data_IF_311141816165
#
_entry.id   IF_311141816165
#
_cell.length_a   1.000
_cell.length_b   1.000
_cell.length_c   1.000
_cell.angle_alpha   90.00
_cell.angle_beta   90.00
_cell.angle_gamma   90.00
#
_symmetry.space_group_name_H-M   'P 1'
#
loop_
_entity.id
_entity.type
_entity.pdbx_description
1 polymer ?
#
# COMPACT_ATOMS: atom_id res chain seq x y z
N UNK A 1 -16.62 -12.42 -21.80
CA UNK A 1 -16.24 -11.01 -22.39
C UNK A 1 -16.95 -10.20 -21.11
N UNK A 2 -15.72 -9.51 -20.28
CA UNK A 2 -16.89 -8.68 -19.00
C UNK A 2 -17.18 -7.42 -19.34
N UNK A 3 -18.44 -7.27 -19.50
CA UNK A 3 -19.22 -6.13 -19.98
C UNK A 3 -18.48 -4.67 -19.17
N UNK A 4 -18.43 -4.94 -18.04
CA UNK A 4 -16.88 -4.04 -17.60
C UNK A 4 -16.10 -3.20 -18.20
N UNK A 5 -15.07 -4.43 -18.88
CA UNK A 5 -14.02 -4.06 -19.93
C UNK A 5 -14.47 -3.90 -21.34
N UNK A 6 -15.51 -3.78 -21.90
CA UNK A 6 -15.53 -3.28 -23.30
C UNK A 6 -16.46 -2.09 -23.07
N UNK A 7 -16.81 -1.49 -21.85
CA UNK A 7 -17.42 -0.49 -21.58
C UNK A 7 -16.34 0.74 -21.17
N UNK A 8 -15.15 0.20 -20.43
CA UNK A 8 -14.45 1.52 -19.88
C UNK A 8 -13.31 1.37 -21.29
N UNK A 9 -13.18 0.49 -22.54
CA UNK A 9 -12.57 0.30 -23.75
C UNK A 9 -13.22 1.45 -24.64
N UNK A 10 -14.48 1.28 -24.30
CA UNK A 10 -15.08 2.31 -25.65
C UNK A 10 -15.26 4.02 -24.72
N UNK A 11 -15.19 3.96 -23.49
CA UNK A 11 -15.15 5.26 -22.78
C UNK A 11 -13.44 5.78 -23.22
N UNK A 12 -12.43 5.02 -23.31
CA UNK A 12 -11.14 5.35 -23.50
C UNK A 12 -11.07 5.83 -25.04
N UNK A 13 -11.30 5.57 -25.77
CA UNK A 13 -11.85 5.82 -27.58
C UNK A 13 -12.45 6.74 -27.30
N UNK A 14 -13.56 7.21 -26.93
CA UNK A 14 -14.55 8.18 -27.26
C UNK A 14 -13.92 9.80 -26.25
N UNK A 15 -12.90 9.11 -25.89
CA UNK A 15 -12.14 10.58 -25.27
C UNK A 15 -10.94 10.74 -25.68
N UNK A 16 -10.51 9.52 -25.81
CA UNK A 16 -9.18 9.69 -26.59
C UNK A 16 -8.47 11.15 -27.23
N UNK A 17 -9.15 11.37 -28.72
CA UNK A 17 -8.47 12.19 -29.37
C UNK A 17 -9.90 13.45 -29.65
N UNK A 18 -10.27 14.10 -28.39
CA UNK A 18 -11.39 14.99 -28.31
C UNK A 18 -10.24 16.88 -28.04
N UNK A 19 -9.92 17.12 -29.24
CA UNK A 19 -9.28 17.96 -29.25
C UNK A 19 -9.68 19.29 -28.87
N UNK A 20 -10.89 19.56 -29.15
CA UNK A 20 -12.00 21.38 -28.92
C UNK A 20 -13.24 20.49 -28.03
N UNK A 21 -12.72 20.68 -26.53
CA UNK A 21 -14.20 20.51 -25.88
C UNK A 21 -15.72 21.11 -26.33
N UNK A 22 -15.18 22.38 -26.13
CA UNK A 22 -16.10 23.41 -26.58
C UNK A 22 -16.92 23.11 -27.95
N UNK A 23 -16.52 23.18 -29.24
CA UNK A 23 -17.08 22.67 -30.16
C UNK A 23 -17.54 21.14 -29.85
N UNK A 24 -17.18 20.46 -29.36
CA UNK A 24 -17.98 19.28 -29.15
C UNK A 24 -18.56 18.96 -28.33
N UNK A 25 -18.87 19.49 -27.74
CA UNK A 25 -20.02 19.82 -26.19
C UNK A 25 -20.86 20.46 -26.77
N UNK A 26 -20.69 21.49 -27.74
CA UNK A 26 -21.35 22.78 -28.29
C UNK A 26 -22.42 21.92 -29.52
N UNK A 27 -22.48 20.78 -29.81
CA UNK A 27 -22.65 19.71 -30.86
C UNK A 27 -23.97 19.40 -29.73
N UNK A 28 -25.30 19.18 -29.67
CA UNK A 28 -26.27 19.20 -28.67
C UNK A 28 -26.06 17.61 -29.08
N UNK A 29 -25.93 16.73 -29.73
CA UNK A 29 -25.88 15.55 -29.99
C UNK A 29 -24.90 14.98 -28.96
N UNK A 30 -23.78 15.36 -29.27
CA UNK A 30 -22.78 15.28 -28.35
C UNK A 30 -22.76 15.07 -27.16
N UNK A 31 -23.46 16.21 -26.36
CA UNK A 31 -23.39 16.74 -25.10
C UNK A 31 -24.70 15.62 -24.24
N UNK A 32 -25.50 15.46 -25.32
CA UNK A 32 -26.63 14.41 -24.58
C UNK A 32 -25.87 13.03 -24.43
N UNK A 33 -25.38 12.60 -25.73
CA UNK A 33 -25.09 10.81 -25.20
C UNK A 33 -24.03 11.09 -24.02
N UNK A 34 -23.01 12.18 -24.14
CA UNK A 34 -22.08 12.18 -23.13
C UNK A 34 -22.54 12.46 -21.64
N UNK A 35 -24.09 13.10 -21.26
CA UNK A 35 -24.16 13.10 -20.20
C UNK A 35 -25.18 11.96 -19.70
N UNK A 36 -25.45 11.02 -21.04
CA UNK A 36 -26.43 9.90 -20.69
C UNK A 36 -25.08 8.71 -20.41
N UNK A 37 -24.37 8.94 -21.04
CA UNK A 37 -23.27 8.11 -20.36
C UNK A 37 -23.38 8.08 -19.08
N UNK A 38 -22.84 9.31 -18.96
CA UNK A 38 -22.50 9.85 -17.12
C UNK A 38 -23.66 9.58 -16.02
N UNK A 39 -24.83 9.88 -16.36
CA UNK A 39 -26.02 9.49 -15.92
C UNK A 39 -26.47 7.96 -15.68
N UNK A 40 -26.28 7.55 -16.53
CA UNK A 40 -27.11 5.89 -16.80
C UNK A 40 -26.08 4.86 -17.56
N UNK A 41 -25.34 5.20 -17.78
CA UNK A 41 -23.98 3.84 -18.63
C UNK A 41 -22.95 3.83 -17.01
N UNK A 42 -22.62 4.86 -16.84
CA UNK A 42 -21.59 4.90 -15.52
C UNK A 42 -22.60 4.01 -14.31
N UNK A 43 -23.51 4.42 -14.32
CA UNK A 43 -24.13 4.03 -12.90
C UNK A 43 -24.51 2.37 -12.83
N UNK A 44 -25.01 1.55 -14.34
CA UNK A 44 -25.45 0.68 -14.63
C UNK A 44 -24.47 -0.20 -14.58
N UNK A 45 -23.27 -0.27 -15.49
CA UNK A 45 -22.16 -0.81 -16.22
C UNK A 45 -20.99 -0.39 -14.88
N UNK A 46 -21.06 -0.21 -14.34
CA UNK A 46 -19.51 0.47 -13.39
C UNK A 46 -20.00 0.46 -11.94
N UNK A 47 -21.06 1.51 -11.65
CA UNK A 47 -21.05 1.50 -10.20
C UNK A 47 -21.96 0.36 -9.52
N UNK A 48 -23.39 0.15 -10.52
CA UNK A 48 -23.92 -1.13 -9.35
C UNK A 48 -23.81 -2.17 -9.86
N UNK A 49 -22.79 -2.69 -10.86
CA UNK A 49 -21.71 -3.77 -10.81
C UNK A 49 -20.44 -4.16 -10.13
N UNK A 50 -19.65 -2.66 -9.40
CA UNK A 50 -19.32 -2.94 -8.38
C UNK A 50 -20.01 -2.74 -6.76
N UNK A 51 -21.02 -2.21 -6.34
CA UNK A 51 -21.89 -2.05 -5.49
C UNK A 51 -22.99 -3.23 -5.53
N UNK A 52 -22.87 -4.21 -6.30
CA UNK A 52 -23.64 -5.44 -6.28
C UNK A 52 -22.88 -6.35 -5.19
N UNK A 53 -23.10 -6.13 -3.55
CA UNK A 53 -22.78 -7.26 -2.99
C UNK A 53 -22.55 -8.21 -3.30
N UNK A 54 -23.33 -9.06 -3.89
CA UNK A 54 -23.46 -10.23 -4.91
C UNK A 54 -22.08 -10.68 -5.48
N UNK A 55 -21.52 -9.70 -5.75
CA UNK A 55 -19.56 -9.69 -6.40
C UNK A 55 -18.91 -10.59 -5.37
N UNK A 56 -18.92 -9.64 -4.33
CA UNK A 56 -17.70 -10.00 -2.96
C UNK A 56 -18.28 -11.26 -2.35
N UNK A 57 -19.45 -11.28 -2.08
CA UNK A 57 -19.95 -12.31 -1.21
C UNK A 57 -19.88 -13.58 -2.18
N UNK A 58 -19.80 -13.51 -3.69
CA UNK A 58 -20.03 -14.64 -4.59
C UNK A 58 -18.39 -15.10 -4.50
N UNK A 59 -17.49 -14.30 -4.32
CA UNK A 59 -16.03 -14.50 -4.47
C UNK A 59 -15.37 -14.88 -2.85
N UNK A 60 -16.26 -14.27 -2.00
CA UNK A 60 -15.67 -14.67 -0.59
C UNK A 60 -16.60 -16.42 -0.70
N UNK A 61 -17.42 -16.51 -0.66
CA UNK A 61 -18.15 -18.13 -1.16
C UNK A 61 -17.10 -18.57 -2.20
N UNK A 62 -16.27 -18.18 -3.20
CA UNK A 62 -15.42 -19.46 -3.60
C UNK A 62 -14.44 -19.94 -3.22
N UNK A 63 -13.96 -18.65 -2.62
CA UNK A 63 -12.08 -18.84 -1.50
C UNK A 63 -12.74 -19.82 -0.80
N UNK A 64 -14.14 -19.35 0.25
CA UNK A 64 -13.99 -20.16 0.99
C UNK A 64 -14.48 -22.03 1.07
N UNK A 65 -15.52 -22.30 -0.28
CA UNK A 65 -15.59 -23.62 -1.34
C UNK A 65 -14.41 -23.85 -0.91
N UNK A 66 -13.14 -23.28 -1.72
CA UNK A 66 -11.63 -23.92 -2.26
C UNK A 66 -11.15 -24.30 -1.26
N UNK A 67 -10.93 -23.55 -0.30
CA UNK A 67 -10.05 -23.46 1.46
C UNK A 67 -10.94 -25.18 2.22
N UNK A 68 -11.80 -24.92 1.91
CA UNK A 68 -13.27 -26.19 2.71
C UNK A 68 -12.83 -27.35 1.81
N UNK A 69 -12.71 -27.38 0.53
CA UNK A 69 -12.60 -28.42 -0.55
C UNK A 69 -11.23 -29.49 -0.32
N UNK A 70 -10.28 -28.55 -0.07
CA UNK A 70 -8.61 -28.59 -0.06
C UNK A 70 -8.38 -29.16 1.85
N UNK A 71 -9.60 -28.96 2.83
CA UNK A 71 -9.11 -29.19 3.84
C UNK A 71 -7.78 -28.32 4.40
N UNK A 72 -8.03 -26.90 4.02
CA UNK A 72 -7.09 -25.70 4.84
C UNK A 72 -7.80 -24.54 5.90
N UNK A 73 -6.62 -24.24 6.61
CA UNK A 73 -7.76 -23.08 7.53
C UNK A 73 -7.16 -21.82 6.38
N UNK A 74 -7.89 -20.62 6.89
CA UNK A 74 -7.55 -19.47 6.67
C UNK A 74 -6.50 -19.00 6.54
N UNK A 75 -5.22 -18.33 6.51
CA UNK A 75 -4.49 -17.87 6.89
C UNK A 75 -4.73 -16.78 8.00
N UNK A 76 -4.19 -16.38 9.19
CA UNK A 76 -4.43 -15.70 9.88
C UNK A 76 -3.20 -14.30 10.41
N UNK A 77 -3.71 -13.48 10.77
CA UNK A 77 -2.21 -12.41 11.16
C UNK A 77 -1.21 -13.39 11.93
N UNK A 78 -0.77 -14.18 12.33
CA UNK A 78 -0.03 -14.92 12.88
C UNK A 78 0.74 -15.82 11.90
N UNK A 79 0.34 -16.11 10.36
CA UNK A 79 0.42 -16.63 9.76
C UNK A 79 1.58 -16.06 8.90
N UNK A 80 1.10 -14.85 8.95
CA UNK A 80 1.80 -13.23 7.83
C UNK A 80 3.35 -12.88 9.27
N UNK A 81 2.90 -13.21 10.54
CA UNK A 81 4.26 -12.76 11.42
C UNK A 81 4.94 -14.22 10.77
N UNK A 82 4.91 -15.10 10.83
CA UNK A 82 5.58 -16.01 10.55
C UNK A 82 6.29 -16.14 8.84
N UNK A 83 5.25 -15.83 8.51
CA UNK A 83 5.83 -15.64 6.54
C UNK A 83 7.00 -14.52 7.00
N UNK A 84 6.89 -13.39 7.40
CA UNK A 84 7.66 -12.23 7.53
C UNK A 84 8.70 -12.55 8.44
N UNK A 85 8.86 -13.36 9.11
CA UNK A 85 9.77 -14.08 10.08
C UNK A 85 11.14 -14.97 8.71
N UNK A 86 10.00 -15.89 8.18
CA UNK A 86 10.73 -16.62 7.02
C UNK A 86 11.58 -15.33 6.37
N UNK A 87 11.08 -14.51 6.05
CA UNK A 87 12.03 -13.86 4.98
C UNK A 87 12.92 -13.14 5.46
N UNK A 88 12.92 -12.93 6.67
CA UNK A 88 14.37 -12.53 7.41
C UNK A 88 15.16 -13.36 7.29
N UNK A 89 14.65 -14.77 7.84
CA UNK A 89 15.63 -15.55 7.98
C UNK A 89 16.53 -16.08 6.58
N UNK A 90 15.61 -15.59 5.55
CA UNK A 90 16.51 -16.08 4.08
C UNK A 90 17.22 -15.19 3.56
N UNK A 91 16.83 -13.82 4.15
CA UNK A 91 18.00 -12.78 4.15
C UNK A 91 18.91 -12.94 4.93
N UNK A 92 18.70 -13.37 5.93
CA UNK A 92 20.10 -13.44 6.82
C UNK A 92 21.65 -14.41 6.21
N UNK A 93 20.32 -16.03 6.17
CA UNK A 93 21.25 -17.05 5.72
C UNK A 93 21.77 -16.35 4.45
N UNK A 94 21.47 -16.04 3.56
CA UNK A 94 21.73 -15.81 2.08
C UNK A 94 22.69 -14.35 2.27
N UNK A 95 22.67 -14.16 2.94
CA UNK A 95 23.49 -12.56 2.95
C UNK A 95 23.29 -11.37 1.89
N UNK A 96 21.47 -11.40 1.81
CA UNK A 96 20.55 -10.54 0.80
C UNK A 96 20.45 -9.64 1.78
N UNK A 97 20.55 -8.07 0.90
CA UNK A 97 20.20 -6.53 1.68
C UNK A 97 18.51 -6.61 0.96
N UNK A 98 17.99 -5.58 1.80
CA UNK A 98 16.74 -5.74 1.35
C UNK A 98 16.42 -4.86 0.29
N UNK A 99 16.96 -4.23 -0.48
CA UNK A 99 16.95 -3.74 -1.55
C UNK A 99 16.84 -5.12 -2.78
N UNK A 100 17.84 -5.37 -2.73
CA UNK A 100 18.41 -7.16 -3.84
C UNK A 100 17.11 -7.85 -4.09
N UNK A 101 16.90 -8.19 -2.50
CA UNK A 101 15.31 -8.90 -2.58
C UNK A 101 14.06 -7.76 -3.41
N UNK A 102 14.05 -6.96 -3.35
CA UNK A 102 12.93 -6.13 -3.60
C UNK A 102 13.19 -5.91 -5.45
N UNK A 103 14.57 -5.30 -5.67
CA UNK A 103 14.45 -5.03 -6.97
C UNK A 103 14.85 -5.66 -8.06
N UNK A 104 16.21 -7.09 -7.38
CA UNK A 104 16.21 -8.25 -8.39
C UNK A 104 15.16 -9.12 -8.28
N UNK A 105 15.24 -10.16 -9.12
CA UNK A 105 14.84 -10.81 -9.74
C UNK A 105 14.84 -12.04 -8.78
N UNK A 106 14.14 -11.68 -7.29
CA UNK A 106 14.35 -13.41 -6.56
C UNK A 106 14.49 -14.48 -6.54
N UNK A 107 13.06 -14.91 -7.54
CA UNK A 107 12.19 -16.42 -7.95
C UNK A 107 11.28 -15.94 -9.26
N UNK A 108 11.91 -16.83 -10.05
CA UNK A 108 10.79 -17.31 -11.09
C UNK A 108 9.83 -17.87 -10.70
N UNK A 109 8.49 -17.86 -10.82
CA UNK A 109 7.81 -18.16 -10.50
C UNK A 109 6.96 -19.21 -11.66
N UNK A 110 7.83 -20.40 -12.04
CA UNK A 110 7.31 -21.71 -12.97
C UNK A 110 5.60 -21.42 -13.59
N UNK A 111 4.71 -21.29 -12.35
CA UNK A 111 3.30 -21.62 -12.48
C UNK A 111 3.05 -19.98 -12.99
N UNK A 112 3.54 -19.62 -12.16
CA UNK A 112 2.87 -17.80 -13.15
C UNK A 112 3.64 -17.25 -14.66
N UNK A 113 4.75 -18.47 -14.59
CA UNK A 113 5.58 -17.87 -15.82
C UNK A 113 5.89 -16.28 -15.54
N UNK A 114 6.40 -15.72 -14.28
CA UNK A 114 6.67 -14.58 -14.05
C UNK A 114 7.86 -14.85 -13.01
N UNK A 115 8.42 -13.31 -13.25
CA UNK A 115 9.67 -13.21 -12.01
C UNK A 115 8.48 -12.47 -10.67
N UNK A 116 8.47 -12.97 -9.83
CA UNK A 116 7.70 -12.60 -8.15
C UNK A 116 9.01 -11.37 -8.41
N UNK A 117 8.01 -10.23 -7.56
CA UNK A 117 8.33 -8.98 -7.28
C UNK A 117 7.59 -8.62 -6.09
N UNK A 118 8.10 -7.40 -5.35
CA UNK A 118 7.67 -7.12 -4.21
C UNK A 118 7.14 -6.31 -4.12
N UNK A 119 5.61 -5.32 -4.16
CA UNK A 119 5.03 -4.41 -4.32
C UNK A 119 5.81 -3.47 -2.68
N UNK A 120 5.14 -2.37 -2.92
CA UNK A 120 5.00 -1.42 -1.96
C UNK A 120 4.59 -1.57 -0.32
N UNK A 121 3.42 -2.27 -0.82
CA UNK A 121 2.47 -3.25 -0.07
C UNK A 121 3.04 -4.39 0.73
N UNK A 122 3.89 -5.12 -0.10
CA UNK A 122 4.30 -6.15 0.38
C UNK A 122 5.51 -5.70 1.73
N UNK A 123 6.31 -4.62 0.96
CA UNK A 123 7.43 -4.72 2.20
C UNK A 123 6.66 -3.85 3.27
N UNK A 124 5.42 -3.07 2.78
CA UNK A 124 5.07 -2.31 4.20
C UNK A 124 4.71 -3.57 5.47
N UNK A 125 3.90 -4.60 4.58
CA UNK A 125 3.38 -5.50 5.62
C UNK A 125 4.22 -6.59 6.45
N UNK A 126 5.51 -6.50 5.22
CA UNK A 126 6.85 -7.26 6.11
C UNK A 126 7.74 -6.18 7.33
N UNK A 127 7.50 -5.22 6.90
CA UNK A 127 7.98 -4.41 7.86
C UNK A 127 7.48 -3.97 9.37
N UNK A 128 5.94 -4.43 8.71
CA UNK A 128 4.83 -4.36 9.83
C UNK A 128 4.65 -5.15 11.09
N UNK A 129 5.04 -6.07 10.20
CA UNK A 129 5.56 -7.65 11.20
C UNK A 129 6.40 -8.02 11.86
N UNK A 130 7.94 -7.04 11.28
CA UNK A 130 8.66 -6.90 11.78
C UNK A 130 8.72 -6.59 13.20
N UNK A 131 8.39 -5.17 13.10
CA UNK A 131 7.80 -4.02 14.45
C UNK A 131 7.15 -4.48 15.28
N UNK A 132 6.18 -5.49 14.61
CA UNK A 132 5.30 -6.13 16.04
C UNK A 132 6.09 -7.51 16.71
N UNK A 133 7.04 -7.80 15.75
CA UNK A 133 8.00 -8.89 16.32
C UNK A 133 8.73 -8.43 17.21
N UNK A 134 9.50 -6.72 17.56
CA UNK A 134 10.18 -6.25 18.01
C UNK A 134 11.66 -6.05 17.21
N UNK A 135 12.08 -6.93 15.18
CA UNK A 135 13.04 -6.48 15.50
C UNK A 135 12.65 -5.03 14.43
N UNK A 136 13.50 -3.77 15.05
CA UNK A 136 13.00 -2.68 14.54
C UNK A 136 13.87 -2.23 13.73
N UNK A 137 15.52 -3.06 13.37
CA UNK A 137 16.18 -2.70 12.09
C UNK A 137 15.92 -3.53 10.81
N UNK A 138 15.61 -4.45 10.79
CA UNK A 138 14.77 -4.92 9.88
C UNK A 138 13.19 -4.26 9.51
N UNK A 139 12.62 -3.66 10.40
CA UNK A 139 11.49 -3.05 10.29
C UNK A 139 11.86 -1.62 9.58
N UNK A 140 13.01 -1.09 9.82
CA UNK A 140 13.42 0.04 9.76
C UNK A 140 13.57 -0.14 7.82
N UNK A 141 14.53 -1.02 7.65
CA UNK A 141 14.66 -1.44 6.25
C UNK A 141 13.81 -1.80 5.27
N UNK A 142 12.96 -2.21 5.76
CA UNK A 142 11.72 -3.10 4.66
C UNK A 142 10.89 -1.76 4.60
N UNK A 143 10.26 -0.91 5.55
CA UNK A 143 9.53 0.36 5.49
C UNK A 143 10.38 1.53 5.03
N UNK A 144 11.88 1.55 4.68
CA UNK A 144 11.94 2.62 3.81
C UNK A 144 12.16 2.01 2.26
N UNK A 145 12.11 1.19 2.12
CA UNK A 145 11.89 -0.12 0.59
C UNK A 145 10.44 0.38 0.23
N UNK A 146 9.52 0.29 1.15
CA UNK A 146 8.22 0.37 0.77
C UNK A 146 8.08 1.62 0.42
N UNK A 147 8.87 2.85 1.23
CA UNK A 147 8.52 4.13 0.94
C UNK A 147 9.26 4.58 -0.74
N UNK A 148 10.37 3.93 -1.22
CA UNK A 148 11.63 4.18 -2.03
C UNK A 148 10.32 3.17 -3.24
N UNK A 149 9.48 2.69 -3.06
CA UNK A 149 8.36 1.56 -4.60
C UNK A 149 7.50 2.29 -4.31
N UNK A 150 6.74 2.93 -3.54
CA UNK A 150 5.68 3.89 -3.47
C UNK A 150 5.57 5.31 -4.35
N UNK A 151 7.20 5.91 -4.40
CA UNK A 151 7.11 6.95 -5.79
C UNK A 151 7.23 6.06 -6.83
N UNK A 152 7.62 5.31 -7.46
CA UNK A 152 7.58 4.76 -8.70
C UNK A 152 6.52 3.78 -9.09
N UNK A 153 5.97 3.57 -8.02
CA UNK A 153 4.29 2.44 -8.48
C UNK A 153 3.73 2.88 -8.81
N UNK A 154 2.56 3.01 -10.02
CA UNK A 154 1.70 3.16 -10.29
C UNK A 154 0.05 3.87 -9.42
N UNK A 155 0.15 4.82 -9.26
CA UNK A 155 -1.00 4.96 -8.25
C UNK A 155 -2.59 3.98 -8.53
N UNK A 156 -2.24 3.26 -9.44
CA UNK A 156 -3.79 2.66 -9.74
C UNK A 156 -3.77 1.38 -8.89
N UNK A 157 -2.50 0.65 -8.41
CA UNK A 157 -2.03 0.12 -7.45
C UNK A 157 -1.58 0.03 -6.11
N UNK A 158 -1.13 1.07 -6.06
CA UNK A 158 -1.08 1.64 -4.54
C UNK A 158 -1.96 0.96 -3.29
N UNK A 159 -1.91 -0.31 -2.67
CA UNK A 159 -2.67 -0.09 -1.62
C UNK A 159 -2.67 0.33 -0.22
N UNK A 160 -1.23 1.35 -0.47
CA UNK A 160 -0.88 2.25 0.71
C UNK A 160 -0.74 3.31 0.42
N UNK A 161 -0.68 4.35 1.27
CA UNK A 161 0.02 5.45 1.74
C UNK A 161 0.77 6.16 2.25
N UNK A 162 1.64 6.92 1.76
CA UNK A 162 3.19 7.60 2.50
C UNK A 162 3.03 7.40 3.84
N UNK A 163 1.70 8.18 4.00
CA UNK A 163 1.21 8.60 5.50
C UNK A 163 1.23 7.08 6.53
N UNK A 164 1.02 5.89 5.57
CA UNK A 164 0.66 4.18 6.45
C UNK A 164 1.72 3.99 6.84
N UNK A 165 3.21 4.30 5.84
CA UNK A 165 4.09 3.95 5.93
C UNK A 165 4.81 4.35 7.38
N UNK A 166 4.97 5.79 7.20
CA UNK A 166 5.69 6.70 8.24
C UNK A 166 4.96 6.50 9.53
N UNK A 167 3.41 6.04 9.79
CA UNK A 167 3.20 5.56 10.58
C UNK A 167 3.78 4.45 11.20
N UNK A 168 4.63 3.48 10.39
CA UNK A 168 5.06 2.30 11.29
C UNK A 168 6.71 2.69 11.30
N UNK A 169 7.28 3.20 10.69
CA UNK A 169 8.54 3.71 10.32
C UNK A 169 9.01 4.89 11.47
N UNK A 170 8.43 5.51 11.92
CA UNK A 170 8.67 6.63 12.74
C UNK A 170 8.85 5.99 14.13
N UNK A 171 7.82 5.45 14.75
CA UNK A 171 7.94 4.64 15.45
C UNK A 171 8.85 3.18 15.96
N UNK A 172 9.50 2.81 14.59
CA UNK A 172 10.83 1.30 14.53
C UNK A 172 12.18 2.62 14.89
N UNK A 173 12.16 3.88 14.10
CA UNK A 173 13.18 4.58 14.34
C UNK A 173 13.52 5.27 15.46
N UNK A 174 12.37 5.72 16.55
CA UNK A 174 12.07 5.90 17.81
C UNK A 174 12.81 4.72 18.56
N UNK A 175 12.71 3.48 18.41
CA UNK A 175 13.26 2.38 18.97
C UNK A 175 14.33 2.22 18.76
N UNK A 176 15.63 2.38 18.26
CA UNK A 176 16.79 2.41 17.15
C UNK A 176 17.31 3.46 17.93
N UNK A 177 16.52 4.23 18.59
CA UNK A 177 17.82 5.67 19.50
C UNK A 177 17.21 7.07 18.33
N UNK A 178 16.45 6.54 16.94
CA UNK A 178 17.17 7.89 16.32
C UNK A 178 16.12 9.09 16.39
N UNK A 179 15.71 9.74 17.31
CA UNK A 179 14.98 10.55 17.91
C UNK A 179 14.71 11.80 16.57
N UNK A 180 15.98 11.82 15.79
CA UNK A 180 15.94 12.95 15.44
C UNK A 180 15.23 12.86 14.02
N UNK A 181 15.63 11.77 13.08
CA UNK A 181 14.76 11.36 11.97
C UNK A 181 13.27 10.99 12.48
N UNK A 182 13.00 9.73 13.81
CA UNK A 182 11.70 10.12 13.98
C UNK A 182 10.66 10.90 13.74
N UNK A 183 11.45 12.55 14.59
CA UNK A 183 10.76 13.47 14.79
C UNK A 183 10.29 14.25 12.93
N UNK A 184 11.23 14.31 12.08
CA UNK A 184 11.17 14.61 11.20
C UNK A 184 10.02 13.96 10.08
N UNK A 185 9.72 12.36 10.24
CA UNK A 185 9.11 11.50 10.00
C UNK A 185 7.76 12.11 10.58
N UNK A 186 7.55 12.31 11.74
CA UNK A 186 6.33 12.39 12.46
C UNK A 186 6.06 13.51 11.86
N UNK A 187 6.36 15.19 12.05
CA UNK A 187 6.38 15.91 11.51
C UNK A 187 5.44 15.96 10.00
N UNK A 188 5.82 15.11 8.80
CA UNK A 188 5.78 14.84 7.87
C UNK A 188 4.30 14.19 8.10
N UNK A 189 3.87 13.18 8.43
CA UNK A 189 2.42 12.99 9.35
C UNK A 189 1.96 13.95 9.42
N UNK A 190 1.99 14.55 10.17
CA UNK A 190 1.09 16.12 10.66
C UNK A 190 1.06 17.05 9.77
N UNK A 191 2.01 17.40 8.64
CA UNK A 191 1.71 17.91 7.45
C UNK A 191 1.00 17.35 6.49
N UNK A 192 1.24 15.95 6.49
CA UNK A 192 -0.54 16.10 5.03
C UNK A 192 -1.71 15.83 5.69
N UNK A 193 -1.61 15.53 6.99
CA UNK A 193 -2.60 15.05 8.21
C UNK A 193 -2.56 15.40 9.49
N UNK A 194 -2.94 17.20 9.70
CA UNK A 194 -3.05 17.74 10.89
C UNK A 194 -3.79 17.34 12.16
N UNK A 195 -4.58 16.61 11.45
CA UNK A 195 -5.13 15.51 13.12
C UNK A 195 -5.00 14.63 13.42
N UNK A 196 -4.26 13.66 12.53
CA UNK A 196 -3.87 12.46 12.97
C UNK A 196 -3.40 11.90 14.14
N UNK A 197 -4.27 11.08 15.31
CA UNK A 197 -4.16 11.05 16.20
C UNK A 197 -2.75 10.36 16.49
N UNK A 198 -2.62 9.45 16.28
CA UNK A 198 -1.24 8.44 16.62
C UNK A 198 0.18 9.26 16.57
N UNK A 199 -0.04 10.36 15.52
CA UNK A 199 1.03 11.29 15.58
C UNK A 199 1.31 12.41 16.04
N UNK A 200 0.01 13.11 16.59
CA UNK A 200 -0.15 13.77 17.43
C UNK A 200 0.17 13.45 19.10
N UNK A 201 0.01 12.31 19.43
CA UNK A 201 0.63 11.60 21.16
C UNK A 201 1.65 11.51 21.02
N UNK A 202 2.15 10.86 19.67
CA UNK A 202 4.10 10.44 19.19
C UNK A 202 4.86 11.88 20.01
N UNK A 203 4.20 12.89 19.05
CA UNK A 203 5.13 13.98 19.11
C UNK A 203 5.84 14.64 20.44
N UNK A 204 4.64 15.11 21.14
CA UNK A 204 5.65 15.06 22.43
C UNK A 204 6.81 14.43 23.12
N UNK A 205 6.59 13.24 23.24
CA UNK A 205 7.18 11.67 23.16
C UNK A 205 8.56 12.56 22.79
N UNK A 206 8.94 12.46 21.42
CA UNK A 206 9.67 12.81 20.73
C UNK A 206 10.54 14.43 20.81
N UNK A 207 9.80 15.29 20.49
CA UNK A 207 10.20 16.49 21.11
C UNK A 207 10.98 16.45 22.81
N UNK A 208 10.64 15.90 23.60
CA UNK A 208 10.85 15.57 25.34
C UNK A 208 11.94 14.85 24.91
N UNK A 209 12.55 13.65 24.68
CA UNK A 209 13.39 12.41 23.84
C UNK A 209 14.82 13.42 23.25
N UNK A 210 14.51 14.45 22.55
CA UNK A 210 15.25 15.41 21.55
C UNK A 210 15.47 16.20 22.51
N UNK A 211 15.33 16.70 23.82
CA UNK A 211 15.07 18.18 24.60
C UNK A 211 16.29 17.00 25.73
N UNK A 212 16.11 16.08 25.80
CA UNK A 212 16.78 15.30 26.59
C UNK A 212 18.21 14.96 26.28
N UNK A 213 18.11 14.72 25.60
CA UNK A 213 19.76 14.15 24.34
C UNK A 213 20.70 15.53 24.46
N UNK A 214 19.80 17.17 23.92
CA UNK A 214 20.85 17.74 24.66
C UNK A 214 21.21 18.48 25.41
N UNK A 215 20.93 17.68 26.37
CA UNK A 215 21.41 18.12 27.90
C UNK A 215 22.94 17.58 27.99
N UNK A 216 23.96 18.45 29.18
CA UNK A 216 24.85 17.36 29.30
C UNK A 216 25.01 16.84 29.97
N UNK A 217 25.97 15.61 29.71
CA UNK A 217 25.76 14.28 30.35
C UNK A 217 26.02 14.80 32.15
N UNK A 218 25.28 14.11 32.86
CA UNK A 218 25.14 14.15 34.44
C UNK A 218 26.42 13.82 35.20
N UNK A 219 27.68 14.74 35.34
CA UNK A 219 28.76 14.13 36.33
C UNK A 219 28.77 13.12 37.54
N UNK A 220 28.47 12.31 37.63
CA UNK A 220 28.55 11.86 38.97
C UNK A 220 29.99 11.53 39.48
#
# INVERSE_FOLDING_TARGET
QNVFRRFLAYVNVVHADLVDPEEYFGNPVNAFITISRLVNNWKHEVIDVILEESVVDQHHKLINQGVTELELEHPTENDLLAAATDVLEYQNQNSLPTDELVHDVLYFDKNLNQNVTLSASDCHAIGRGCRKLQLHDFATEWLLEARALLSHEPVSFASITDVQILEQLAPALQKLGNYKLANKLNEEILKAEPKHEKALNTKTVLENKLVLGRLPPVKV
#
